data_IF_604878535320
#
_entry.id   IF_604878535320
#
_cell.length_a   1.000
_cell.length_b   1.000
_cell.length_c   1.000
_cell.angle_alpha   90.00
_cell.angle_beta   90.00
_cell.angle_gamma   90.00
#
_symmetry.space_group_name_H-M   'P 1'
#
loop_
_entity.id
_entity.type
_entity.pdbx_description
1 polymer ?
#
# COMPACT_ATOMS: atom_id res chain seq x y z
N UNK A 1 -28.94 9.33 -22.27
CA UNK A 1 -28.01 8.83 -21.35
C UNK A 1 -26.78 8.44 -21.70
N UNK A 2 -25.84 9.52 -21.66
CA UNK A 2 -24.41 9.30 -22.30
C UNK A 2 -23.71 8.33 -21.43
N UNK A 3 -23.21 7.40 -22.22
CA UNK A 3 -22.17 6.31 -21.39
C UNK A 3 -21.25 6.50 -20.51
N UNK A 4 -21.38 6.54 -18.71
CA UNK A 4 -19.93 6.97 -18.17
C UNK A 4 -19.17 5.57 -18.16
N UNK A 5 -17.61 5.53 -18.79
CA UNK A 5 -16.85 5.04 -18.91
C UNK A 5 -15.37 5.42 -17.65
N UNK A 6 -15.31 4.11 -16.91
CA UNK A 6 -14.15 4.37 -16.02
C UNK A 6 -13.03 4.52 -16.74
N UNK A 7 -11.37 5.16 -16.61
CA UNK A 7 -10.34 4.96 -17.04
C UNK A 7 -9.10 5.22 -15.90
N UNK A 8 -7.89 4.80 -15.98
CA UNK A 8 -6.75 4.81 -15.52
C UNK A 8 -6.12 5.54 -15.74
N UNK A 9 -6.03 7.40 -14.92
CA UNK A 9 -5.46 8.19 -15.67
C UNK A 9 -4.09 8.25 -14.95
N UNK A 10 -3.43 8.00 -13.91
CA UNK A 10 -2.10 7.79 -13.47
C UNK A 10 -2.27 6.46 -12.96
N UNK A 11 -0.96 6.08 -11.93
CA UNK A 11 -0.33 5.26 -11.40
C UNK A 11 0.58 5.66 -10.85
N UNK A 12 0.88 5.52 -9.48
CA UNK A 12 1.95 5.22 -8.38
C UNK A 12 1.89 4.40 -7.26
N UNK A 13 3.50 4.45 -6.77
CA UNK A 13 3.62 3.42 -5.97
C UNK A 13 4.60 3.30 -5.24
N UNK A 14 4.84 2.89 -3.81
CA UNK A 14 5.97 3.55 -3.01
C UNK A 14 6.28 1.84 -2.36
N UNK A 15 7.34 2.04 -2.33
CA UNK A 15 8.01 0.61 -1.83
C UNK A 15 9.19 0.82 -0.26
N UNK A 16 9.10 0.33 0.69
CA UNK A 16 10.07 0.54 1.87
C UNK A 16 11.58 0.16 1.30
N UNK A 17 12.44 0.93 2.08
CA UNK A 17 13.71 1.20 1.62
C UNK A 17 14.50 -0.19 2.11
N UNK A 18 14.00 -0.83 3.16
CA UNK A 18 14.62 -2.06 3.67
C UNK A 18 14.09 -3.11 2.74
N UNK A 19 15.57 -4.10 2.41
CA UNK A 19 15.08 -5.10 1.47
C UNK A 19 15.69 -6.51 2.28
N UNK A 20 14.75 -7.54 2.49
CA UNK A 20 15.05 -8.50 2.58
C UNK A 20 15.66 -9.75 2.23
N UNK A 21 16.67 -9.97 1.48
CA UNK A 21 17.36 -10.75 1.00
C UNK A 21 16.99 -12.44 1.07
N UNK A 22 17.06 -13.08 0.34
CA UNK A 22 17.06 -14.54 0.50
C UNK A 22 17.87 -15.09 1.41
N UNK A 23 19.16 -14.67 1.54
CA UNK A 23 20.48 -14.91 2.65
C UNK A 23 20.24 -14.85 3.59
N UNK A 24 19.01 -13.81 4.41
CA UNK A 24 18.71 -12.76 5.87
C UNK A 24 17.64 -14.48 6.02
N UNK A 25 16.70 -14.39 5.08
CA UNK A 25 15.98 -15.80 5.32
C UNK A 25 16.38 -16.96 5.70
N UNK A 26 17.81 -17.19 5.06
CA UNK A 26 18.39 -18.78 5.54
C UNK A 26 18.30 -19.07 6.78
N UNK A 27 18.95 -17.38 7.40
CA UNK A 27 19.32 -17.52 8.98
C UNK A 27 18.02 -17.55 9.84
N UNK A 28 16.99 -17.33 9.06
CA UNK A 28 15.81 -17.21 10.04
C UNK A 28 14.93 -18.77 9.90
N UNK A 29 14.85 -19.12 8.83
CA UNK A 29 14.44 -20.44 8.72
C UNK A 29 15.19 -21.40 7.82
N UNK A 30 14.66 -22.62 8.06
CA UNK A 30 15.57 -23.84 7.38
C UNK A 30 15.10 -24.01 5.56
N UNK A 31 15.69 -22.94 5.23
CA UNK A 31 15.15 -23.40 3.58
C UNK A 31 16.49 -22.31 2.97
N UNK A 32 16.33 -22.85 1.47
CA UNK A 32 17.98 -22.63 0.38
C UNK A 32 17.44 -21.67 -0.60
N UNK A 33 18.33 -20.67 -1.08
CA UNK A 33 17.81 -19.90 -1.76
C UNK A 33 17.53 -20.08 -3.34
N UNK A 34 18.27 -21.42 -3.98
CA UNK A 34 17.86 -22.42 -4.89
C UNK A 34 16.38 -22.50 -4.67
N UNK A 35 15.86 -22.88 -3.30
CA UNK A 35 14.60 -23.42 -3.13
C UNK A 35 13.26 -22.39 -3.22
N UNK A 36 14.10 -21.44 -2.86
CA UNK A 36 13.23 -20.33 -2.79
C UNK A 36 12.71 -19.72 -4.46
N UNK A 37 14.26 -19.44 -5.19
CA UNK A 37 14.03 -19.48 -6.38
C UNK A 37 13.14 -20.04 -6.97
N UNK A 38 13.25 -21.62 -7.51
CA UNK A 38 12.87 -22.42 -8.06
C UNK A 38 11.39 -22.68 -7.97
N UNK A 39 10.88 -22.25 -6.69
CA UNK A 39 9.30 -22.39 -6.34
C UNK A 39 8.78 -21.50 -6.50
N UNK A 40 9.53 -19.88 -5.98
CA UNK A 40 8.40 -18.85 -6.18
C UNK A 40 8.81 -17.63 -7.03
N UNK A 41 10.45 -17.64 -7.57
CA UNK A 41 11.16 -17.07 -8.40
C UNK A 41 11.80 -15.22 -7.39
N UNK A 42 11.37 -15.61 -6.55
CA UNK A 42 11.46 -14.05 -5.56
C UNK A 42 12.92 -14.06 -5.19
N UNK A 43 13.68 -13.04 -5.13
CA UNK A 43 15.14 -12.96 -5.12
C UNK A 43 15.24 -12.27 -3.29
N UNK A 44 13.85 -10.92 -3.57
CA UNK A 44 13.95 -10.07 -2.16
C UNK A 44 12.61 -9.86 -2.55
N UNK A 45 12.75 -9.41 -0.98
CA UNK A 45 10.97 -8.71 -0.43
C UNK A 45 11.55 -7.09 0.14
N UNK A 46 10.38 -6.54 0.43
CA UNK A 46 10.58 -5.25 1.13
C UNK A 46 9.70 -5.11 2.33
N UNK A 47 10.05 -4.96 3.44
CA UNK A 47 9.72 -4.81 4.69
C UNK A 47 9.91 -3.59 4.86
N UNK A 48 8.47 -2.92 5.55
CA UNK A 48 8.44 -2.05 6.52
C UNK A 48 9.07 -1.84 8.05
N UNK A 49 10.09 -2.05 8.53
CA UNK A 49 10.85 -1.96 10.05
C UNK A 49 10.74 -0.76 10.72
N UNK A 50 10.14 0.39 10.15
CA UNK A 50 10.57 1.50 10.79
C UNK A 50 9.17 1.24 12.10
N UNK A 51 9.12 1.57 13.31
CA UNK A 51 8.40 1.83 14.48
C UNK A 51 7.69 2.58 13.93
N UNK A 52 6.26 2.38 14.11
CA UNK A 52 4.67 2.89 14.21
C UNK A 52 4.08 3.01 12.82
N UNK A 53 4.95 2.83 11.73
CA UNK A 53 4.50 2.45 10.81
C UNK A 53 3.79 1.07 10.12
N UNK A 54 2.62 1.77 9.28
CA UNK A 54 1.62 0.51 9.01
C UNK A 54 1.55 0.92 7.67
N UNK A 55 0.15 -0.11 6.82
CA UNK A 55 -0.15 -0.31 5.72
C UNK A 55 -0.59 0.82 5.25
N UNK A 56 -1.01 2.03 6.07
CA UNK A 56 -1.94 3.60 5.56
C UNK A 56 -0.16 4.05 5.58
N UNK A 57 0.41 4.06 6.26
CA UNK A 57 1.95 4.72 5.73
C UNK A 57 2.45 4.65 4.27
N UNK A 58 2.27 3.32 3.76
CA UNK A 58 2.82 2.68 2.15
C UNK A 58 1.55 3.42 1.54
N UNK A 59 0.50 3.26 1.73
CA UNK A 59 -1.07 4.20 1.04
C UNK A 59 -0.63 5.48 0.81
N UNK A 60 -0.55 6.30 1.74
CA UNK A 60 0.03 7.48 1.91
C UNK A 60 0.88 7.94 0.96
N UNK A 61 2.08 6.95 1.14
CA UNK A 61 3.41 7.79 -0.07
C UNK A 61 3.45 7.03 -0.91
N UNK A 62 2.33 5.94 -1.50
CA UNK A 62 2.06 6.26 -3.13
C UNK A 62 1.18 6.81 -3.52
N UNK A 63 -0.07 7.62 -2.48
CA UNK A 63 -1.07 8.37 -3.00
C UNK A 63 -0.07 9.68 -3.25
N UNK A 64 0.70 10.45 -2.48
CA UNK A 64 1.56 11.62 -2.40
C UNK A 64 2.09 11.25 -3.94
N UNK A 65 3.00 10.34 -4.23
CA UNK A 65 3.55 9.83 -5.45
C UNK A 65 2.69 10.14 -6.75
N UNK A 66 1.47 9.57 -6.71
CA UNK A 66 0.50 9.87 -7.64
C UNK A 66 -0.04 11.24 -7.44
N UNK A 67 0.10 11.97 -6.59
CA UNK A 67 -0.41 13.51 -6.68
C UNK A 67 0.66 14.18 -6.99
N UNK A 68 1.82 14.13 -6.91
CA UNK A 68 2.72 14.38 -7.19
C UNK A 68 3.13 14.46 -8.93
N UNK A 69 2.69 13.44 -9.23
CA UNK A 69 3.03 12.99 -10.72
C UNK A 69 2.18 13.57 -11.73
N UNK A 70 0.51 13.49 -11.49
CA UNK A 70 -0.52 14.06 -12.11
C UNK A 70 -0.82 15.82 -11.60
N UNK A 71 -0.42 16.19 -10.27
CA UNK A 71 -0.48 17.47 -10.12
C UNK A 71 -1.65 17.95 -9.76
N UNK A 72 -2.82 16.59 -8.99
CA UNK A 72 -4.12 17.06 -9.15
C UNK A 72 -4.47 17.59 -7.53
N UNK A 73 -4.76 18.91 -7.59
CA UNK A 73 -5.74 18.86 -6.36
C UNK A 73 -6.44 17.87 -5.10
N UNK A 74 -5.70 16.96 -4.18
CA UNK A 74 -6.26 16.26 -3.28
C UNK A 74 -8.32 16.47 -2.88
N UNK A 75 -8.25 17.90 -2.99
CA UNK A 75 -10.06 18.29 -2.60
C UNK A 75 -10.94 18.17 -3.89
N UNK A 76 -10.16 17.54 -5.12
CA UNK A 76 -10.61 16.91 -6.12
C UNK A 76 -11.39 15.46 -6.26
N UNK A 77 -10.76 14.83 -5.20
CA UNK A 77 -10.89 13.68 -5.10
C UNK A 77 -12.19 13.31 -4.12
N UNK A 78 -13.18 12.57 -5.34
CA UNK A 78 -14.63 12.71 -4.80
C UNK A 78 -14.63 11.09 -3.38
N UNK A 79 -13.84 10.23 -4.27
CA UNK A 79 -13.96 8.72 -3.60
C UNK A 79 -12.66 8.36 -3.41
N UNK A 80 -12.14 7.92 -1.95
CA UNK A 80 -11.05 7.22 -1.89
C UNK A 80 -11.27 5.62 -1.39
N UNK A 81 -10.59 4.93 -2.44
CA UNK A 81 -10.46 3.20 -1.78
C UNK A 81 -9.35 2.88 -1.68
N UNK A 82 -9.21 2.42 -0.36
CA UNK A 82 -7.96 1.60 0.47
C UNK A 82 -8.56 -0.49 0.62
N UNK A 83 -7.68 -0.98 -0.02
CA UNK A 83 -7.73 -2.45 -0.27
C UNK A 83 -6.42 -3.13 0.40
N UNK A 84 -6.98 -3.16 1.48
CA UNK A 84 -5.74 -4.17 2.73
C UNK A 84 -6.15 -5.09 3.19
N UNK A 85 -5.06 -6.28 3.68
CA UNK A 85 -5.49 -6.93 4.28
C UNK A 85 -5.27 -7.08 5.78
N UNK A 86 -4.17 -6.24 5.78
CA UNK A 86 -3.36 -5.84 6.89
C UNK A 86 -3.49 -4.69 7.68
N UNK A 87 -4.90 -3.84 8.22
CA UNK A 87 -4.86 -2.70 8.40
C UNK A 87 -4.50 -2.18 9.71
N UNK A 88 -3.97 -0.90 9.99
CA UNK A 88 -3.59 -0.11 11.09
C UNK A 88 -3.87 -0.81 12.56
N UNK A 89 -5.08 -0.94 12.50
CA UNK A 89 -6.22 -1.52 13.48
C UNK A 89 -6.48 -2.47 13.51
N UNK A 90 -7.16 -3.27 14.19
CA UNK A 90 -7.59 -4.57 14.08
C UNK A 90 -9.41 -4.16 14.38
N UNK A 91 -9.84 -3.23 15.10
CA UNK A 91 -10.74 -2.81 14.53
C UNK A 91 -10.82 -1.68 14.05
N UNK A 92 -11.79 -1.48 12.92
CA UNK A 92 -11.75 -0.16 12.20
C UNK A 92 -13.28 0.15 12.74
N UNK A 93 -13.28 0.95 14.02
CA UNK A 93 -13.80 2.52 13.89
C UNK A 93 -13.37 3.33 12.93
N UNK A 94 -14.93 3.84 12.29
CA UNK A 94 -14.68 5.09 11.58
C UNK A 94 -14.17 5.67 11.43
N UNK A 95 -12.68 5.48 12.05
CA UNK A 95 -12.01 6.93 12.27
C UNK A 95 -10.06 6.99 10.99
N UNK A 96 -10.13 5.80 11.29
CA UNK A 96 -8.42 5.78 10.44
C UNK A 96 -8.37 6.42 8.96
N UNK A 97 -9.56 6.35 8.40
CA UNK A 97 -9.47 6.86 7.29
C UNK A 97 -9.51 8.35 7.22
N UNK A 98 -10.78 8.94 8.32
CA UNK A 98 -11.16 10.55 8.57
C UNK A 98 -9.65 11.33 9.19
N UNK A 99 -8.57 10.44 9.34
CA UNK A 99 -7.02 11.36 9.71
C UNK A 99 -6.77 11.70 8.48
N UNK A 100 -6.91 10.78 7.19
CA UNK A 100 -6.76 11.19 6.06
C UNK A 100 -7.10 12.06 5.26
N UNK A 101 -8.41 11.89 5.12
CA UNK A 101 -9.60 13.45 4.64
C UNK A 101 -10.02 13.87 5.78
N UNK A 102 -10.25 14.87 5.80
CA UNK A 102 -10.74 15.56 6.91
C UNK A 102 -12.40 16.00 6.73
N UNK A 103 -12.52 14.82 6.13
CA UNK A 103 -14.22 14.74 5.54
C UNK A 103 -14.52 13.12 5.87
N UNK A 104 -15.98 13.02 6.40
CA UNK A 104 -16.68 12.11 6.55
C UNK A 104 -16.92 11.54 4.99
N UNK A 105 -16.14 10.62 4.76
CA UNK A 105 -16.52 9.88 3.56
C UNK A 105 -16.90 8.22 3.73
N UNK A 106 -17.31 8.00 3.18
CA UNK A 106 -18.11 6.31 3.78
C UNK A 106 -17.22 5.20 2.90
N UNK A 107 -15.78 4.70 3.90
CA UNK A 107 -14.96 3.93 3.65
C UNK A 107 -15.48 2.48 3.61
N UNK A 108 -15.39 1.60 2.09
CA UNK A 108 -15.85 0.34 2.55
C UNK A 108 -14.75 -0.21 2.48
N UNK A 109 -14.33 -1.23 3.37
CA UNK A 109 -13.32 -2.60 3.56
C UNK A 109 -13.84 -3.70 2.30
N UNK A 110 -13.40 -3.48 1.51
CA UNK A 110 -13.46 -5.38 1.11
C UNK A 110 -12.09 -6.57 1.17
#
# INVERSE_FOLDING_TARGET
MTKITAAITAIGGYVPDFVLTNAMLEEMVETNDEWIVTRTGIKERRILKEEGKGSSFLGIKAAQNLIEKKGLDPKEIDLLIFATATPDMPRCPHWTLCSLTNRSYQCFCF
#
